data_IF_522462831047
#
_entry.id   IF_522462831047
#
_cell.length_a   1.000
_cell.length_b   1.000
_cell.length_c   1.000
_cell.angle_alpha   90.00
_cell.angle_beta   90.00
_cell.angle_gamma   90.00
#
_symmetry.space_group_name_H-M   'P 1'
#
loop_
_entity.id
_entity.type
_entity.pdbx_description
1 polymer ?
#
# COMPACT_ATOMS: atom_id res chain seq x y z
N UNK A 1 5.87 11.88 10.16
CA UNK A 1 5.53 10.72 8.82
C UNK A 1 6.36 10.92 7.71
N UNK A 2 6.89 10.33 6.98
CA UNK A 2 7.53 10.59 5.96
C UNK A 2 6.72 9.97 4.54
N UNK A 3 6.88 10.67 3.21
CA UNK A 3 5.86 10.18 2.46
C UNK A 3 6.92 9.96 1.74
N UNK A 4 6.32 8.15 1.14
CA UNK A 4 7.67 8.15 -0.33
C UNK A 4 7.17 7.07 -1.14
N UNK A 5 7.87 7.08 -2.42
CA UNK A 5 7.26 5.96 -3.35
C UNK A 5 7.47 4.81 -2.74
N UNK A 6 7.79 3.43 -3.01
CA UNK A 6 7.47 2.16 -2.50
C UNK A 6 8.40 1.55 -3.20
N UNK A 7 9.10 2.23 -4.72
CA UNK A 7 10.10 1.74 -5.37
C UNK A 7 11.75 1.92 -4.34
N UNK A 8 11.49 3.78 -3.55
CA UNK A 8 12.80 3.93 -3.22
C UNK A 8 13.06 3.41 -1.69
N UNK A 9 12.21 2.57 -1.11
CA UNK A 9 12.47 2.40 0.04
C UNK A 9 13.99 1.00 0.32
N UNK A 10 14.42 1.02 -0.73
CA UNK A 10 15.87 -0.46 -1.03
C UNK A 10 15.02 -1.44 -0.73
N UNK A 11 13.73 -2.06 -0.52
CA UNK A 11 13.79 -3.39 -0.80
C UNK A 11 12.81 -3.81 -2.27
N UNK A 12 13.15 -4.91 -2.96
CA UNK A 12 12.68 -4.83 -3.83
C UNK A 12 11.87 -6.81 -3.83
N UNK A 13 11.36 -7.12 -4.39
CA UNK A 13 10.47 -8.86 -4.39
C UNK A 13 9.59 -8.83 -3.46
N UNK A 14 8.96 -9.56 -3.51
CA UNK A 14 7.44 -10.40 -3.03
C UNK A 14 8.08 -11.48 -2.48
N UNK A 15 7.45 -12.11 -1.27
CA UNK A 15 7.41 -13.09 -0.62
C UNK A 15 6.57 -14.62 -1.00
N UNK A 16 6.92 -14.53 -2.69
CA UNK A 16 6.01 -15.61 -2.69
C UNK A 16 4.45 -14.98 -2.40
N UNK A 17 3.51 -15.93 -1.51
CA UNK A 17 2.50 -15.91 -0.80
C UNK A 17 2.39 -14.51 0.14
N UNK A 18 3.20 -14.13 0.76
CA UNK A 18 3.34 -13.04 1.66
C UNK A 18 2.76 -11.46 0.65
N UNK A 19 3.39 -11.67 -0.51
CA UNK A 19 3.31 -10.87 -1.64
C UNK A 19 3.70 -8.92 -1.24
N UNK A 20 3.26 -8.11 -1.28
CA UNK A 20 4.39 -6.81 -1.22
C UNK A 20 4.69 -6.65 0.30
N UNK A 21 3.64 -6.89 1.29
CA UNK A 21 3.78 -6.66 2.56
C UNK A 21 5.46 -6.89 3.18
N UNK A 22 5.90 -7.98 2.59
CA UNK A 22 6.88 -8.46 3.26
C UNK A 22 7.80 -7.38 2.79
N UNK A 23 7.77 -6.97 1.98
CA UNK A 23 8.78 -5.85 1.20
C UNK A 23 8.47 -3.99 1.57
N UNK A 24 7.45 -4.25 1.75
CA UNK A 24 6.93 -3.11 2.22
C UNK A 24 7.91 -3.04 3.96
N UNK A 25 7.57 -4.18 4.65
CA UNK A 25 8.00 -4.27 6.18
C UNK A 25 9.89 -4.16 5.99
N UNK A 26 10.43 -4.70 5.32
CA UNK A 26 11.87 -4.68 5.01
C UNK A 26 12.34 -3.28 4.27
N UNK A 27 11.36 -2.56 3.89
CA UNK A 27 12.23 -1.10 3.12
C UNK A 27 11.35 0.09 4.05
N UNK A 28 10.89 -0.66 5.04
CA UNK A 28 10.40 0.74 6.01
C UNK A 28 11.15 0.84 7.11
N UNK A 29 11.79 -0.74 7.29
CA UNK A 29 12.94 -0.27 8.28
C UNK A 29 14.08 -0.14 7.81
N UNK A 30 14.82 -0.34 6.93
CA UNK A 30 15.54 0.46 6.04
C UNK A 30 15.90 1.73 5.98
N UNK A 31 14.27 2.09 5.26
CA UNK A 31 14.31 3.84 5.68
C UNK A 31 14.25 4.66 6.59
N UNK A 32 13.73 3.90 7.62
CA UNK A 32 13.53 3.94 8.95
C UNK A 32 14.99 3.79 9.58
N UNK A 33 15.90 3.21 9.38
CA UNK A 33 17.69 3.75 9.78
C UNK A 33 18.04 4.30 9.43
N UNK A 34 18.39 4.81 8.26
CA UNK A 34 18.92 5.80 7.58
C UNK A 34 18.60 7.11 7.93
N UNK A 35 17.36 7.04 7.98
CA UNK A 35 16.51 8.38 8.66
C UNK A 35 17.19 8.64 10.27
N UNK A 36 17.20 7.78 11.33
CA UNK A 36 17.90 7.72 12.10
C UNK A 36 19.64 7.89 12.25
N UNK A 37 20.02 7.90 11.29
CA UNK A 37 21.75 7.88 11.08
C UNK A 37 21.89 9.34 11.18
N UNK A 38 20.66 10.17 10.58
CA UNK A 38 20.60 11.41 10.39
C UNK A 38 20.06 12.52 11.51
N UNK A 39 19.60 11.70 12.92
CA UNK A 39 18.79 12.27 14.09
C UNK A 39 17.50 12.54 13.60
N UNK A 40 17.11 11.61 12.36
CA UNK A 40 15.51 12.21 12.03
C UNK A 40 14.60 10.88 12.27
N UNK A 41 13.71 11.03 13.42
CA UNK A 41 12.99 10.16 13.82
C UNK A 41 11.81 9.80 13.35
N UNK A 42 11.98 8.90 12.29
CA UNK A 42 10.43 8.47 11.58
C UNK A 42 9.07 7.76 12.09
N UNK A 43 7.91 7.94 12.61
CA UNK A 43 7.05 6.81 13.11
C UNK A 43 6.75 6.72 12.05
N UNK A 44 6.03 6.92 11.38
CA UNK A 44 4.94 6.32 10.07
C UNK A 44 5.70 6.72 8.53
N UNK A 45 5.70 5.96 7.63
CA UNK A 45 6.26 5.77 6.19
C UNK A 45 4.85 5.64 5.62
N UNK A 46 4.67 6.45 4.83
CA UNK A 46 3.61 6.63 3.76
C UNK A 46 3.91 5.82 2.74
N UNK A 47 3.08 5.19 2.08
CA UNK A 47 3.72 4.35 0.86
C UNK A 47 2.40 4.07 -0.13
N UNK A 48 3.31 4.29 -2.05
CA UNK A 48 2.16 3.68 -2.56
C UNK A 48 2.89 2.53 -3.46
N UNK A 49 2.87 2.99 -4.41
CA UNK A 49 3.34 1.69 -5.50
C UNK A 49 3.32 0.21 -5.51
N UNK A 50 3.27 -0.49 -4.42
CA UNK A 50 2.45 -1.96 -4.44
C UNK A 50 0.84 -1.80 -4.95
N UNK A 51 0.52 -1.12 -4.97
CA UNK A 51 -1.41 -0.99 -5.42
C UNK A 51 -2.01 -2.09 -4.59
N UNK A 52 -1.71 -2.18 -3.36
CA UNK A 52 -2.13 -3.08 -2.25
C UNK A 52 -2.01 -2.19 -0.91
N UNK A 53 -3.47 -2.02 -0.49
CA UNK A 53 -3.42 -1.05 0.70
C UNK A 53 -3.20 -2.35 1.91
N UNK A 54 -2.51 -1.74 3.15
CA UNK A 54 -2.05 -2.19 3.81
C UNK A 54 -1.84 -1.38 5.11
N UNK A 55 -1.56 -1.93 6.44
CA UNK A 55 -1.18 -0.84 7.13
C UNK A 55 -0.30 -2.19 8.30
N UNK A 56 0.87 -1.67 8.64
CA UNK A 56 1.70 -2.29 9.36
C UNK A 56 2.93 -1.78 10.05
N UNK A 57 3.88 -2.23 11.00
CA UNK A 57 4.57 -1.66 11.73
C UNK A 57 5.58 -0.81 11.00
N UNK A 58 4.98 0.38 11.62
CA UNK A 58 5.70 1.36 11.02
C UNK A 58 5.11 2.19 9.68
N UNK A 59 4.16 1.82 8.64
CA UNK A 59 3.88 2.41 7.81
C UNK A 59 2.45 2.07 6.97
N UNK A 60 1.56 2.70 6.25
CA UNK A 60 0.99 2.98 5.74
C UNK A 60 1.06 2.90 4.18
N UNK A 61 0.18 1.81 3.16
CA UNK A 61 0.29 2.13 2.05
C UNK A 61 -1.50 1.83 1.30
N UNK A 62 -1.36 3.07 1.00
CA UNK A 62 -2.39 3.41 -0.45
C UNK A 62 -2.67 2.50 -1.13
N UNK A 63 -3.78 2.36 -1.55
CA UNK A 63 -4.33 0.64 -2.28
C UNK A 63 -4.49 1.40 -3.89
N UNK A 64 -4.83 0.93 -4.70
CA UNK A 64 -4.95 1.39 -6.26
C UNK A 64 -5.53 2.33 -6.23
N UNK A 65 -5.44 3.39 -7.50
CA UNK A 65 -6.44 3.57 -7.84
C UNK A 65 -6.51 3.39 -9.69
N UNK A 66 -5.34 3.42 -10.37
CA UNK A 66 -5.49 2.82 -11.76
C UNK A 66 -6.22 1.18 -11.79
N UNK A 67 -6.79 0.53 -12.28
CA UNK A 67 -7.33 -0.45 -13.12
C UNK A 67 -5.91 -1.38 -13.51
N UNK A 68 -6.64 -2.58 -13.74
CA UNK A 68 -5.66 -3.45 -14.12
C UNK A 68 -5.43 -3.98 -15.35
N UNK A 69 -4.01 -3.63 -15.73
CA UNK A 69 -3.63 -3.54 -16.87
C UNK A 69 -2.65 -4.35 -17.42
N UNK A 70 -1.43 -4.91 -18.84
CA UNK A 70 -1.15 -5.63 -18.80
C UNK A 70 0.07 -5.56 -18.45
N UNK A 71 0.60 -4.54 -17.93
CA UNK A 71 1.75 -4.28 -17.03
C UNK A 71 1.53 -5.49 -15.40
N UNK A 72 0.51 -5.64 -15.16
CA UNK A 72 -0.51 -5.93 -13.51
C UNK A 72 -0.11 -7.48 -13.85
N UNK A 73 -0.64 -7.88 -14.54
CA UNK A 73 -1.36 -8.91 -15.48
C UNK A 73 0.17 -9.99 -15.78
N UNK A 74 1.18 -9.26 -16.50
CA UNK A 74 2.65 -9.87 -16.62
C UNK A 74 3.14 -10.00 -15.21
N UNK A 75 2.74 -9.37 -14.24
CA UNK A 75 3.67 -9.41 -12.95
C UNK A 75 2.62 -10.61 -12.21
N UNK A 76 1.48 -11.47 -12.44
CA UNK A 76 0.37 -11.74 -11.91
C UNK A 76 -0.02 -11.24 -10.49
N UNK A 77 -0.01 -9.58 -10.43
CA UNK A 77 -0.44 -9.05 -9.54
C UNK A 77 -1.86 -9.42 -9.12
N UNK A 78 -2.19 -9.27 -7.66
CA UNK A 78 -3.54 -9.42 -7.37
C UNK A 78 -4.39 -8.35 -7.92
N UNK A 79 -5.20 -7.73 -8.49
CA UNK A 79 -6.08 -6.44 -8.17
C UNK A 79 -6.74 -6.36 -7.36
N UNK A 80 -6.69 -5.19 -7.26
CA UNK A 80 -7.35 -4.25 -6.17
C UNK A 80 -8.65 -2.91 -6.56
N UNK A 81 -9.48 -3.36 -5.68
CA UNK A 81 -10.74 -2.01 -6.61
C UNK A 81 -10.15 -0.70 -5.94
N UNK A 82 -10.68 0.26 -6.87
CA UNK A 82 -9.85 1.66 -6.86
C UNK A 82 -10.26 2.40 -5.16
N UNK A 83 -9.13 2.52 -4.85
CA UNK A 83 -9.47 3.05 -3.11
C UNK A 83 -8.47 4.02 -2.51
N UNK A 84 -8.72 4.75 -1.66
CA UNK A 84 -7.97 5.61 -1.06
C UNK A 84 -8.11 5.70 0.51
N UNK A 85 -6.57 5.44 1.13
CA UNK A 85 -6.48 5.41 2.20
C UNK A 85 -6.97 6.75 3.27
N UNK A 86 -7.64 6.36 4.05
CA UNK A 86 -7.97 7.80 5.46
C UNK A 86 -7.54 7.09 6.76
N UNK A 87 -6.76 8.31 7.01
CA UNK A 87 -6.65 7.88 8.64
C UNK A 87 -6.22 8.93 9.32
N UNK A 88 -6.61 8.85 10.76
CA UNK A 88 -6.78 9.82 11.96
C UNK A 88 -5.68 9.73 13.06
N UNK A 89 -4.95 10.88 13.19
CA UNK A 89 -3.43 10.51 14.14
C UNK A 89 -3.93 11.62 15.04
N UNK A 90 -4.38 10.69 16.65
CA UNK A 90 -4.58 11.96 17.80
C UNK A 90 -3.05 12.30 18.30
N UNK A 91 -2.58 13.19 18.68
CA UNK A 91 -1.46 13.38 19.42
C UNK A 91 -0.94 12.93 20.78
N UNK A 92 -2.05 12.07 21.23
CA UNK A 92 -1.95 11.71 22.81
C UNK A 92 -1.92 10.17 22.29
N UNK A 93 -2.65 9.36 21.54
CA UNK A 93 -3.18 7.86 21.38
C UNK A 93 -2.65 7.34 19.59
N UNK A 94 -1.71 8.80 19.08
CA UNK A 94 -1.12 8.24 18.19
C UNK A 94 -2.36 7.96 16.74
N UNK A 95 -1.89 7.19 16.06
CA UNK A 95 -2.87 6.57 14.72
C UNK A 95 -3.54 5.40 15.47
N UNK A 96 -4.87 6.16 15.36
CA UNK A 96 -6.00 4.96 15.74
C UNK A 96 -7.15 4.82 15.29
N UNK A 97 -7.13 5.63 14.11
CA UNK A 97 -7.90 5.05 12.95
C UNK A 97 -7.40 4.79 11.57
N UNK A 98 -7.59 4.16 10.92
CA UNK A 98 -7.49 3.60 9.40
C UNK A 98 -8.54 3.08 8.86
N UNK A 99 -9.29 3.42 7.77
CA UNK A 99 -10.35 3.54 6.56
C UNK A 99 -10.21 3.36 5.40
N UNK A 100 -10.75 2.73 4.52
CA UNK A 100 -10.39 2.70 2.74
C UNK A 100 -11.79 3.59 2.65
N UNK A 101 -11.47 4.48 1.70
CA UNK A 101 -12.41 5.03 1.17
C UNK A 101 -12.46 4.00 -0.40
N UNK A 102 -13.53 3.71 -0.51
CA UNK A 102 -13.80 2.88 -2.18
C UNK A 102 -14.36 3.64 -2.91
N UNK A 103 -14.18 3.97 -4.15
CA UNK A 103 -14.94 4.52 -4.99
C UNK A 103 -15.45 3.61 -5.98
N UNK A 104 -15.67 2.75 -5.76
CA UNK A 104 -16.48 1.01 -6.71
C UNK A 104 -17.70 0.78 -5.77
N UNK A 105 -18.79 1.16 -6.68
CA UNK A 105 -20.20 0.33 -6.69
C UNK A 105 -19.68 -0.93 -6.39
N UNK A 106 -19.87 -1.67 -4.89
CA UNK A 106 -19.94 -3.49 -4.62
C UNK A 106 -21.24 -3.56 -5.28
N UNK A 107 -22.28 -3.09 -5.60
CA UNK A 107 -23.42 -4.13 -6.35
C UNK A 107 -23.14 -4.23 -7.92
N UNK A 108 -22.29 -3.44 -8.54
CA UNK A 108 -21.95 -4.01 -9.82
C UNK A 108 -20.99 -5.22 -10.23
N UNK A 109 -20.03 -5.21 -8.89
CA UNK A 109 -18.84 -5.84 -8.92
C UNK A 109 -18.97 -7.57 -9.26
N UNK A 110 -19.96 -8.05 -9.46
CA UNK A 110 -20.14 -9.38 -9.80
C UNK A 110 -20.64 -9.42 -11.13
N UNK A 111 -20.78 -8.09 -11.90
CA UNK A 111 -21.76 -8.22 -13.43
C UNK A 111 -20.80 -8.43 -14.15
N UNK A 112 -19.46 -7.21 -14.21
CA UNK A 112 -18.84 -6.83 -15.19
C UNK A 112 -18.03 -7.56 -15.59
N UNK A 113 -17.34 -8.58 -14.53
CA UNK A 113 -16.59 -9.37 -14.97
C UNK A 113 -16.44 -10.47 -16.02
N UNK A 114 -17.98 -10.91 -16.09
CA UNK A 114 -17.97 -12.04 -16.61
C UNK A 114 -18.45 -11.59 -18.06
N UNK A 115 -18.44 -10.25 -18.69
CA UNK A 115 -18.97 -9.88 -19.66
C UNK A 115 -18.07 -9.44 -20.36
N UNK A 116 -16.66 -9.19 -20.11
CA UNK A 116 -15.59 -9.09 -20.79
C UNK A 116 -14.47 -10.23 -21.32
N UNK A 117 -14.88 -10.93 -20.64
CA UNK A 117 -14.39 -12.49 -21.31
C UNK A 117 -15.02 -13.55 -22.38
N UNK A 118 -16.14 -12.94 -23.04
CA UNK A 118 -16.92 -13.61 -24.02
C UNK A 118 -15.98 -12.97 -25.42
#
# INVERSE_FOLDING_TARGET
>A
FLLTHGDRIGSRGGQGFIGPIATMIRGVKKTRDAYATMNKLIDWVLLGHFHTSAMGPGFIANGSLPGYGEYAKALKAVPEAPRQTLFFVNRKYGLNEYRSIILSDQSTAHAEWFESAA
#
